data_IF_110391086082
#
_entry.id   IF_110391086082
#
_cell.length_a   1.000
_cell.length_b   1.000
_cell.length_c   1.000
_cell.angle_alpha   90.00
_cell.angle_beta   90.00
_cell.angle_gamma   90.00
#
_symmetry.space_group_name_H-M   'P 1'
#
loop_
_entity.id
_entity.type
_entity.pdbx_description
1 polymer ?
#
# COMPACT_ATOMS: atom_id res chain seq x y z
N UNK A 1 -5.54 20.21 23.71
CA UNK A 1 -5.75 19.16 22.54
C UNK A 1 -4.46 17.72 22.77
N UNK A 2 -3.66 17.89 24.18
CA UNK A 2 -2.59 17.49 24.01
C UNK A 2 -2.41 16.10 25.06
N UNK A 3 -3.53 15.96 25.62
CA UNK A 3 -3.94 14.34 26.59
C UNK A 3 -4.26 13.44 26.22
N UNK A 4 -4.53 13.66 24.76
CA UNK A 4 -5.75 12.55 24.28
C UNK A 4 -4.74 11.41 23.75
N UNK A 5 -3.79 11.23 23.32
CA UNK A 5 -2.55 10.82 22.65
C UNK A 5 -1.99 9.61 23.31
N UNK A 6 -1.64 9.66 25.08
CA UNK A 6 -1.04 8.86 25.65
C UNK A 6 -2.06 7.95 26.39
N UNK A 7 -3.29 8.01 26.06
CA UNK A 7 -4.27 6.60 26.96
C UNK A 7 -4.05 5.46 25.77
N UNK A 8 -4.26 5.77 24.44
CA UNK A 8 -4.16 4.60 23.78
C UNK A 8 -2.81 3.44 23.58
N UNK A 9 -1.57 4.21 24.32
CA UNK A 9 -0.40 3.62 24.11
C UNK A 9 -0.03 2.59 25.07
N UNK A 10 -1.16 2.29 26.05
CA UNK A 10 -0.48 1.27 27.15
C UNK A 10 -1.20 -0.21 27.14
N UNK A 11 -2.73 0.17 26.34
CA UNK A 11 -3.09 -1.42 25.61
C UNK A 11 -1.93 -2.25 24.46
N UNK A 12 -1.23 -1.41 24.28
CA UNK A 12 -0.40 -1.73 22.61
C UNK A 12 0.94 -2.47 22.76
N UNK A 13 1.45 -2.62 24.07
CA UNK A 13 2.63 -3.43 23.85
C UNK A 13 2.72 -4.72 24.62
N UNK A 14 1.73 -5.55 25.03
CA UNK A 14 1.77 -6.89 24.78
C UNK A 14 0.79 -7.52 23.90
N UNK A 15 0.08 -6.63 23.32
CA UNK A 15 -0.71 -6.70 22.02
C UNK A 15 0.38 -6.84 20.77
N UNK A 16 1.41 -5.96 20.94
CA UNK A 16 2.67 -5.59 19.94
C UNK A 16 3.28 -7.28 19.61
N UNK A 17 3.59 -7.35 21.06
CA UNK A 17 4.38 -8.85 21.02
C UNK A 17 3.67 -10.10 20.53
N UNK A 18 2.10 -10.13 21.21
CA UNK A 18 1.20 -11.32 20.76
C UNK A 18 1.35 -11.32 19.36
N UNK A 19 1.17 -10.26 18.73
CA UNK A 19 0.72 -10.09 17.24
C UNK A 19 2.56 -10.13 16.67
N UNK A 20 3.69 -10.30 17.16
CA UNK A 20 4.83 -10.87 16.78
C UNK A 20 4.44 -12.22 16.11
N UNK A 21 3.86 -12.95 16.55
CA UNK A 21 4.00 -14.63 16.07
C UNK A 21 3.22 -14.14 14.46
N UNK A 22 4.13 -14.86 13.36
CA UNK A 22 3.15 -15.17 12.18
C UNK A 22 1.99 -16.07 12.20
N UNK A 23 0.89 -15.35 11.88
CA UNK A 23 -0.82 -16.17 12.14
C UNK A 23 -0.52 -17.23 10.80
N UNK A 24 0.76 -17.11 10.15
CA UNK A 24 0.91 -18.23 9.05
C UNK A 24 1.45 -19.65 9.74
N UNK A 25 1.90 -19.19 10.82
CA UNK A 25 2.09 -21.02 11.66
C UNK A 25 0.79 -21.61 11.74
N UNK A 26 -0.30 -21.14 11.46
CA UNK A 26 -1.41 -22.06 11.72
C UNK A 26 -2.78 -22.31 10.89
N UNK A 27 -2.42 -22.29 9.52
CA UNK A 27 -2.97 -23.05 8.54
C UNK A 27 -2.55 -24.35 8.33
N UNK A 28 -3.01 -25.16 9.19
CA UNK A 28 -3.28 -26.76 9.17
C UNK A 28 -4.40 -27.18 9.87
N UNK A 29 -5.74 -26.63 9.84
CA UNK A 29 -6.99 -27.73 10.10
C UNK A 29 -8.59 -26.52 10.06
N UNK A 30 -9.01 -26.81 9.68
CA UNK A 30 -10.28 -26.35 9.74
C UNK A 30 -11.12 -25.91 11.05
N UNK A 31 -11.65 -25.08 11.32
CA UNK A 31 -11.81 -24.58 12.54
C UNK A 31 -13.17 -25.41 13.46
N UNK A 32 -13.43 -26.36 14.12
CA UNK A 32 -14.63 -27.14 14.89
C UNK A 32 -15.40 -25.88 14.94
N UNK A 33 -16.70 -26.27 14.83
CA UNK A 33 -17.76 -25.55 15.22
C UNK A 33 -18.17 -25.08 16.51
N UNK A 34 -18.70 -23.96 16.57
CA UNK A 34 -18.45 -23.28 17.95
C UNK A 34 -19.28 -24.06 19.24
N UNK A 35 -18.89 -24.90 20.28
CA UNK A 35 -19.84 -25.32 21.24
C UNK A 35 -20.00 -23.90 22.20
N UNK A 36 -21.71 -23.84 22.83
CA UNK A 36 -21.72 -22.74 23.96
C UNK A 36 -21.00 -22.61 24.42
N UNK A 37 -21.18 -21.28 25.31
CA UNK A 37 -20.30 -20.32 26.11
C UNK A 37 -20.51 -21.09 27.56
N UNK A 38 -19.31 -21.76 28.24
CA UNK A 38 -19.58 -22.45 29.68
C UNK A 38 -18.86 -20.78 29.86
N UNK A 39 -19.03 -20.47 31.38
CA UNK A 39 -18.56 -19.67 32.39
C UNK A 39 -17.25 -19.52 32.96
N UNK A 40 -16.49 -18.58 32.88
CA UNK A 40 -15.15 -17.91 33.10
C UNK A 40 -14.90 -18.59 34.08
N UNK A 41 -13.78 -19.73 34.40
CA UNK A 41 -13.10 -20.43 34.48
C UNK A 41 -12.01 -19.33 36.09
N UNK A 42 -12.54 -19.12 37.22
CA UNK A 42 -11.77 -18.91 38.24
C UNK A 42 -10.19 -19.04 37.64
N UNK A 43 -9.74 -17.87 37.51
CA UNK A 43 -8.14 -17.62 37.74
C UNK A 43 -7.29 -18.46 39.15
N UNK A 44 -6.75 -19.48 39.09
CA UNK A 44 -6.23 -19.37 40.56
C UNK A 44 -5.06 -18.71 40.82
N UNK A 45 -5.45 -18.30 42.24
CA UNK A 45 -4.13 -16.86 42.71
C UNK A 45 -3.21 -17.26 42.88
N UNK A 46 -1.87 -16.39 42.38
CA UNK A 46 -1.05 -16.56 42.88
C UNK A 46 0.26 -17.94 43.53
N UNK A 47 0.08 -19.07 42.62
CA UNK A 47 1.22 -19.61 43.06
C UNK A 47 2.84 -18.95 42.83
N UNK A 48 3.88 -18.81 43.83
CA UNK A 48 5.01 -18.03 43.92
C UNK A 48 5.54 -17.77 42.30
N UNK A 49 5.29 -17.31 41.53
CA UNK A 49 6.03 -16.36 40.37
C UNK A 49 7.58 -16.77 40.35
N UNK A 50 7.91 -17.83 39.74
CA UNK A 50 9.17 -18.39 39.03
C UNK A 50 9.55 -17.19 38.47
N UNK A 51 10.53 -16.53 38.67
CA UNK A 51 11.14 -15.58 37.98
C UNK A 51 10.41 -15.71 36.50
N UNK A 52 9.87 -15.28 35.51
CA UNK A 52 9.20 -14.73 34.28
C UNK A 52 10.57 -15.52 33.14
N UNK A 53 11.65 -14.47 33.43
CA UNK A 53 12.41 -14.95 32.33
C UNK A 53 13.58 -16.07 32.42
N UNK A 54 13.87 -16.70 33.47
CA UNK A 54 13.91 -18.49 33.67
C UNK A 54 14.34 -19.43 32.85
N UNK A 55 15.28 -19.28 32.11
CA UNK A 55 15.40 -20.50 31.01
C UNK A 55 14.99 -21.57 31.68
N UNK A 56 14.00 -22.46 31.26
CA UNK A 56 14.06 -24.05 31.01
C UNK A 56 15.09 -25.17 31.01
N UNK A 57 15.69 -25.53 32.23
CA UNK A 57 16.69 -26.45 31.57
C UNK A 57 16.72 -27.16 30.53
N UNK A 58 15.51 -27.68 29.95
CA UNK A 58 15.01 -28.57 29.10
C UNK A 58 15.22 -28.25 27.57
N UNK A 59 15.63 -29.18 26.90
CA UNK A 59 15.97 -29.17 25.45
C UNK A 59 14.61 -29.38 24.66
N UNK A 60 13.44 -29.48 25.31
CA UNK A 60 12.52 -29.89 24.56
C UNK A 60 11.65 -28.76 24.03
N UNK A 61 11.92 -29.07 22.26
CA UNK A 61 11.17 -27.20 22.05
C UNK A 61 9.99 -27.44 22.12
N UNK A 62 8.83 -27.88 22.40
CA UNK A 62 7.49 -28.13 22.59
C UNK A 62 7.45 -26.92 23.79
N UNK A 63 8.28 -27.36 24.93
CA UNK A 63 8.51 -26.93 26.43
C UNK A 63 9.09 -25.45 26.05
N UNK A 64 9.91 -25.31 25.28
CA UNK A 64 10.45 -23.98 24.82
C UNK A 64 9.88 -23.35 24.27
N UNK A 65 9.31 -23.47 23.79
CA UNK A 65 7.84 -22.96 22.66
C UNK A 65 6.54 -22.05 24.07
N UNK A 66 6.15 -23.20 24.41
CA UNK A 66 5.26 -22.86 25.61
C UNK A 66 5.85 -21.79 26.63
N UNK A 67 7.23 -21.82 26.73
CA UNK A 67 7.87 -21.31 27.71
C UNK A 67 8.11 -19.51 27.17
N UNK A 68 8.38 -19.26 25.49
CA UNK A 68 8.48 -17.99 25.08
C UNK A 68 6.87 -17.54 24.71
N UNK A 69 5.90 -18.66 24.30
CA UNK A 69 4.72 -17.96 24.42
C UNK A 69 4.22 -17.27 25.40
N UNK A 70 4.86 -17.39 26.82
CA UNK A 70 4.22 -16.79 28.10
C UNK A 70 5.32 -15.72 28.43
N UNK A 71 6.32 -16.09 27.71
CA UNK A 71 7.32 -15.12 28.17
C UNK A 71 7.05 -13.30 26.81
N UNK A 72 6.84 -13.70 26.27
CA UNK A 72 6.38 -12.64 25.19
C UNK A 72 5.04 -11.92 25.71
N UNK A 73 4.01 -12.37 26.22
CA UNK A 73 3.53 -12.03 26.85
C UNK A 73 3.02 -11.60 28.50
N UNK A 74 4.47 -11.21 28.85
CA UNK A 74 4.95 -10.54 30.21
C UNK A 74 5.07 -8.67 29.66
N UNK A 75 4.61 -8.34 30.80
CA UNK A 75 4.87 -6.46 30.36
C UNK A 75 5.77 -5.75 31.26
N UNK A 76 6.05 -4.88 30.58
CA UNK A 76 7.25 -3.84 31.30
C UNK A 76 6.46 -3.46 32.44
N UNK A 77 7.98 -3.21 33.68
CA UNK A 77 7.42 -2.77 34.90
C UNK A 77 7.20 -1.35 34.86
N UNK A 78 7.48 -0.31 33.75
CA UNK A 78 7.43 0.72 33.69
C UNK A 78 6.39 0.67 32.04
N UNK A 79 5.48 1.37 31.77
CA UNK A 79 4.83 1.20 30.59
C UNK A 79 5.59 2.54 29.88
N UNK A 80 6.47 2.97 30.09
CA UNK A 80 7.74 4.14 29.54
C UNK A 80 8.30 3.55 28.05
N UNK A 81 8.99 4.16 27.28
CA UNK A 81 9.81 4.13 25.87
C UNK A 81 11.11 2.78 26.85
N UNK A 82 11.70 3.81 27.81
CA UNK A 82 12.80 3.30 28.13
C UNK A 82 12.72 1.84 29.06
N UNK A 83 11.29 1.88 30.05
CA UNK A 83 10.80 0.71 30.54
C UNK A 83 10.32 -0.72 29.92
N UNK A 84 9.92 -0.39 28.41
CA UNK A 84 9.58 -1.48 27.31
C UNK A 84 11.29 -1.66 26.70
N UNK A 85 11.90 -0.80 26.61
CA UNK A 85 13.00 -0.90 25.75
C UNK A 85 14.05 -2.13 27.04
N UNK A 86 14.06 -1.44 28.37
CA UNK A 86 14.73 -2.92 29.05
C UNK A 86 13.85 -4.33 29.16
N UNK A 87 12.83 -3.58 29.05
CA UNK A 87 11.90 -4.70 28.94
C UNK A 87 12.56 -6.32 27.65
N UNK A 88 12.16 -5.58 26.99
CA UNK A 88 12.91 -6.42 25.39
C UNK A 88 14.48 -6.61 25.68
N UNK A 89 15.36 -6.07 26.22
CA UNK A 89 16.35 -6.21 26.36
C UNK A 89 16.76 -7.63 27.16
N UNK A 90 15.60 -8.38 27.84
CA UNK A 90 15.36 -8.57 29.34
C UNK A 90 15.16 -10.10 28.69
N UNK A 91 14.01 -9.74 26.93
CA UNK A 91 13.33 -11.22 26.26
C UNK A 91 14.82 -11.75 25.57
N UNK A 92 14.96 -9.91 25.00
CA UNK A 92 16.41 -10.88 23.98
C UNK A 92 17.59 -11.55 24.58
N UNK A 93 17.57 -11.47 25.98
CA UNK A 93 18.68 -12.25 26.79
C UNK A 93 18.64 -13.52 26.76
N UNK A 94 17.17 -13.47 27.07
CA UNK A 94 16.46 -14.66 27.43
C UNK A 94 16.71 -15.63 26.01
N UNK A 95 16.03 -15.34 24.95
CA UNK A 95 16.12 -15.77 23.50
C UNK A 95 17.69 -16.25 22.92
N UNK A 96 18.39 -15.61 23.46
CA UNK A 96 20.08 -15.95 23.03
C UNK A 96 20.25 -17.03 23.80
N UNK A 97 19.70 -17.03 25.06
CA UNK A 97 19.97 -18.71 26.27
C UNK A 97 19.82 -19.68 25.27
N UNK A 98 17.80 -19.67 24.79
CA UNK A 98 18.05 -20.62 24.34
C UNK A 98 17.67 -21.08 23.33
N UNK A 99 18.90 -20.02 22.41
CA UNK A 99 19.02 -19.92 21.20
C UNK A 99 19.98 -21.00 21.07
N UNK A 100 21.56 -20.76 21.95
CA UNK A 100 22.84 -21.40 22.40
C UNK A 100 22.04 -23.21 22.43
N UNK A 101 20.87 -23.54 23.57
CA UNK A 101 20.42 -24.81 23.66
C UNK A 101 20.61 -25.87 21.95
N UNK A 102 20.79 -27.11 22.03
CA UNK A 102 20.64 -28.11 21.02
C UNK A 102 19.64 -28.49 20.92
N UNK A 103 18.93 -27.61 20.04
CA UNK A 103 17.36 -27.37 19.68
C UNK A 103 17.18 -27.53 17.86
N UNK A 104 15.94 -27.68 17.82
CA UNK A 104 15.75 -28.51 16.17
C UNK A 104 15.59 -26.92 15.24
N UNK A 105 16.64 -27.20 13.88
CA UNK A 105 16.30 -26.17 13.34
C UNK A 105 15.07 -25.25 12.77
N UNK A 106 13.72 -26.21 12.70
CA UNK A 106 12.51 -25.41 12.64
C UNK A 106 12.45 -24.71 14.01
N UNK A 107 12.20 -25.26 14.80
CA UNK A 107 12.49 -24.44 16.12
C UNK A 107 13.42 -23.18 16.41
N UNK A 108 14.69 -23.11 16.00
CA UNK A 108 15.49 -22.50 15.94
C UNK A 108 15.82 -21.55 14.91
N UNK A 109 15.02 -21.36 13.72
CA UNK A 109 14.17 -20.39 12.82
C UNK A 109 13.16 -19.96 13.63
N UNK A 110 12.20 -20.24 14.37
CA UNK A 110 11.19 -19.47 14.87
C UNK A 110 12.01 -18.79 15.89
N UNK A 111 12.39 -18.94 16.65
CA UNK A 111 13.15 -18.47 17.91
C UNK A 111 14.10 -17.11 17.03
N UNK A 112 15.06 -17.55 16.01
CA UNK A 112 15.69 -16.64 15.32
C UNK A 112 14.64 -15.11 14.61
N UNK A 113 13.78 -15.75 14.23
CA UNK A 113 12.91 -14.72 13.70
C UNK A 113 12.29 -13.88 15.06
N UNK A 114 11.90 -14.32 15.73
CA UNK A 114 11.47 -13.67 16.98
C UNK A 114 12.51 -12.43 17.44
N UNK A 115 13.76 -13.05 17.67
CA UNK A 115 15.11 -12.00 17.87
C UNK A 115 14.83 -10.72 17.46
N UNK A 116 14.78 -11.49 15.90
CA UNK A 116 14.97 -9.82 14.30
C UNK A 116 13.87 -8.75 14.84
N UNK A 117 12.82 -9.49 15.02
CA UNK A 117 11.58 -8.77 15.25
C UNK A 117 11.67 -7.83 16.59
N UNK A 118 12.58 -8.08 17.69
CA UNK A 118 12.64 -8.19 18.72
C UNK A 118 13.74 -6.52 18.49
N UNK A 119 14.48 -6.87 17.73
CA UNK A 119 15.66 -5.85 17.66
C UNK A 119 15.11 -4.79 16.17
N UNK A 120 14.05 -4.77 15.45
CA UNK A 120 13.19 -3.81 14.92
C UNK A 120 12.13 -3.61 15.91
N UNK A 121 11.59 -3.72 16.58
CA UNK A 121 11.09 -2.93 18.09
C UNK A 121 11.84 -1.68 18.67
N UNK A 122 12.98 -2.09 18.95
CA UNK A 122 14.13 -2.05 19.76
C UNK A 122 14.34 -0.50 18.66
N UNK A 123 14.74 -0.92 17.57
CA UNK A 123 15.27 0.40 16.58
C UNK A 123 13.67 1.16 16.68
N UNK A 124 12.32 1.16 16.33
CA UNK A 124 11.38 1.60 16.38
C UNK A 124 11.38 2.61 17.70
N UNK A 125 11.62 2.26 18.81
CA UNK A 125 11.36 2.85 20.45
C UNK A 125 12.83 4.03 20.36
N UNK A 126 13.91 3.80 19.29
CA UNK A 126 15.24 5.01 19.19
C UNK A 126 16.49 4.14 20.59
N UNK A 127 16.48 2.91 20.19
CA UNK A 127 17.69 2.20 21.43
C UNK A 127 18.88 2.33 19.96
N UNK A 128 19.97 3.48 20.73
CA UNK A 128 20.73 3.48 19.32
C UNK A 128 21.85 2.41 19.28
N UNK A 129 21.78 1.45 20.08
CA UNK A 129 22.93 0.14 19.52
C UNK A 129 21.91 -1.41 18.54
N UNK A 130 20.41 -0.59 18.68
CA UNK A 130 19.19 -1.42 17.51
C UNK A 130 20.23 -1.69 16.28
N UNK A 131 20.13 -1.12 15.68
CA UNK A 131 21.06 -1.09 14.68
C UNK A 131 22.34 -2.10 14.32
N UNK A 132 23.49 -1.54 14.99
CA UNK A 132 24.79 -2.41 15.08
C UNK A 132 23.98 -4.29 15.43
N UNK A 133 22.76 -4.08 16.33
CA UNK A 133 22.63 -5.50 17.01
C UNK A 133 22.03 -6.51 15.42
N UNK A 134 20.67 -5.37 14.75
CA UNK A 134 20.22 -5.82 13.67
C UNK A 134 21.43 -6.70 12.42
N UNK A 135 22.62 -5.80 12.48
CA UNK A 135 23.31 -5.92 11.39
C UNK A 135 24.31 -6.50 11.56
N UNK A 136 24.77 -6.88 12.80
CA UNK A 136 25.64 -8.37 13.45
C UNK A 136 25.43 -9.52 13.49
N UNK A 137 23.38 -9.64 13.88
CA UNK A 137 22.57 -10.28 14.24
C UNK A 137 22.40 -11.67 12.48
N UNK A 138 22.02 -10.47 11.62
CA UNK A 138 22.01 -10.77 10.29
C UNK A 138 23.02 -11.02 9.62
N UNK A 139 24.57 -10.91 9.91
CA UNK A 139 25.51 -11.70 9.14
C UNK A 139 25.74 -12.82 9.61
N UNK A 140 25.15 -13.12 10.93
CA UNK A 140 25.08 -14.88 11.85
C UNK A 140 24.73 -15.49 10.66
N UNK A 141 23.05 -14.78 10.85
CA UNK A 141 22.31 -15.69 10.20
C UNK A 141 22.37 -15.92 8.68
N UNK A 142 22.90 -15.32 8.31
CA UNK A 142 23.19 -15.68 6.84
C UNK A 142 24.83 -16.75 6.56
N UNK A 143 25.58 -16.45 7.36
CA UNK A 143 26.88 -17.57 7.93
C UNK A 143 26.13 -18.74 8.12
N UNK A 144 24.88 -19.00 8.93
CA UNK A 144 24.43 -20.52 9.56
C UNK A 144 24.55 -21.32 8.69
N UNK A 145 24.66 -22.77 9.07
CA UNK A 145 24.57 -24.02 8.54
C UNK A 145 23.26 -24.35 8.75
N UNK A 146 22.56 -23.86 9.26
CA UNK A 146 21.09 -24.60 9.64
C UNK A 146 20.21 -24.43 8.50
N UNK A 147 19.91 -25.57 7.84
CA UNK A 147 18.38 -25.04 6.87
C UNK A 147 17.37 -24.04 6.90
N UNK A 148 17.57 -23.47 5.98
CA UNK A 148 16.21 -22.13 6.37
C UNK A 148 17.04 -20.88 7.07
N UNK A 149 18.05 -20.88 7.50
CA UNK A 149 18.08 -19.60 8.50
C UNK A 149 19.18 -18.67 7.89
N UNK A 150 19.62 -18.99 7.18
CA UNK A 150 20.19 -18.23 5.64
C UNK A 150 19.21 -17.01 4.42
N UNK A 151 18.18 -17.86 4.86
CA UNK A 151 17.24 -17.15 4.44
C UNK A 151 16.39 -16.11 5.01
N UNK A 152 16.20 -16.56 6.46
CA UNK A 152 15.73 -15.53 7.25
C UNK A 152 16.36 -14.07 7.03
N UNK A 153 17.63 -13.81 6.83
CA UNK A 153 18.61 -12.43 6.87
C UNK A 153 18.13 -12.30 5.70
N UNK A 154 18.30 -12.47 4.10
CA UNK A 154 17.82 -12.41 3.09
C UNK A 154 16.38 -11.83 2.90
N UNK A 155 15.44 -12.89 3.75
CA UNK A 155 14.19 -12.01 3.66
C UNK A 155 14.03 -10.69 4.27
N UNK A 156 14.77 -10.66 5.68
CA UNK A 156 14.42 -9.81 6.59
C UNK A 156 15.00 -8.41 5.92
N UNK A 157 16.38 -8.63 5.61
CA UNK A 157 16.80 -7.40 5.05
C UNK A 157 16.25 -6.56 3.34
N UNK A 158 15.46 -7.89 2.81
CA UNK A 158 14.77 -7.51 1.65
C UNK A 158 13.40 -6.73 2.17
N UNK A 159 13.09 -7.51 3.28
CA UNK A 159 11.44 -6.29 4.10
C UNK A 159 11.82 -5.01 4.02
N UNK A 160 13.05 -4.75 4.91
CA UNK A 160 13.87 -3.54 5.63
C UNK A 160 13.60 -2.68 4.39
N UNK A 161 13.97 -2.81 3.38
CA UNK A 161 14.58 -2.09 1.94
C UNK A 161 12.78 -2.37 1.21
N UNK A 162 12.10 -2.75 1.31
CA UNK A 162 10.82 -2.54 0.76
C UNK A 162 9.62 -1.82 1.92
N UNK A 163 9.81 -1.86 3.05
CA UNK A 163 9.72 -0.69 3.56
C UNK A 163 10.04 0.75 3.75
N UNK A 164 11.62 1.05 3.42
CA UNK A 164 12.13 2.09 3.45
C UNK A 164 12.20 2.57 1.89
N UNK A 165 11.56 2.58 0.67
CA UNK A 165 12.15 2.31 -0.36
C UNK A 165 12.10 3.76 -0.81
N UNK A 166 11.03 4.54 -0.04
CA UNK A 166 11.18 5.91 -0.61
C UNK A 166 12.52 6.79 -0.15
N UNK A 167 13.51 6.29 1.02
CA UNK A 167 14.92 6.87 1.40
C UNK A 167 15.63 5.96 1.08
N UNK A 168 15.50 4.96 0.16
CA UNK A 168 16.55 4.52 -0.79
C UNK A 168 16.87 5.41 -1.71
N UNK A 169 17.99 5.52 -2.52
CA UNK A 169 18.84 5.92 -3.95
C UNK A 169 18.19 5.48 -4.96
N UNK A 170 18.35 5.54 -6.32
CA UNK A 170 17.66 5.44 -7.29
C UNK A 170 18.22 3.72 -7.45
N UNK A 171 19.57 3.66 -7.33
CA UNK A 171 20.62 2.69 -7.72
C UNK A 171 20.06 1.32 -6.43
N UNK A 172 19.70 1.78 -5.29
CA UNK A 172 19.54 0.97 -4.32
C UNK A 172 17.85 0.29 -4.34
N UNK A 173 17.11 1.58 -5.25
CA UNK A 173 15.59 1.11 -5.30
C UNK A 173 15.47 -0.15 -6.75
N UNK A 174 16.60 0.23 -7.71
CA UNK A 174 16.79 -0.57 -9.42
C UNK A 174 17.91 -1.92 -8.46
N UNK A 175 18.17 -2.28 -7.32
CA UNK A 175 18.57 -3.56 -7.14
C UNK A 175 17.55 -4.47 -6.16
N UNK A 176 16.87 -3.11 -5.27
CA UNK A 176 15.58 -4.28 -5.15
C UNK A 176 14.63 -4.40 -5.89
N UNK A 177 14.12 -3.81 -6.80
CA UNK A 177 13.75 -4.01 -8.05
C UNK A 177 14.05 -6.11 -8.78
N UNK A 178 15.54 -5.65 -8.66
CA UNK A 178 16.16 -6.80 -9.56
C UNK A 178 15.94 -8.29 -8.55
N UNK A 179 15.94 -7.56 -7.08
CA UNK A 179 16.37 -8.94 -6.69
C UNK A 179 14.88 -9.42 -6.24
N UNK A 180 13.32 -8.93 -6.41
CA UNK A 180 11.87 -8.78 -6.61
C UNK A 180 11.82 -9.79 -7.78
N UNK A 181 12.64 -9.75 -8.60
CA UNK A 181 12.04 -10.09 -9.96
C UNK A 181 12.95 -11.44 -9.99
N UNK A 182 14.59 -11.78 -9.61
CA UNK A 182 14.93 -12.72 -9.08
C UNK A 182 14.08 -13.57 -7.71
N UNK A 183 13.13 -13.53 -6.99
CA UNK A 183 12.44 -14.21 -6.45
C UNK A 183 11.32 -14.35 -7.33
N UNK A 184 10.32 -13.76 -8.07
CA UNK A 184 9.44 -14.24 -9.14
C UNK A 184 9.68 -15.50 -9.90
N UNK A 185 11.37 -15.27 -10.53
CA UNK A 185 11.99 -16.52 -11.43
C UNK A 185 12.29 -17.06 -10.95
N UNK A 186 12.76 -17.05 -9.45
CA UNK A 186 12.99 -18.44 -8.49
C UNK A 186 11.94 -19.22 -8.00
N UNK A 187 10.47 -18.87 -8.65
CA UNK A 187 9.62 -19.84 -7.86
C UNK A 187 9.10 -21.07 -8.89
N UNK A 188 9.20 -22.23 -8.29
CA UNK A 188 8.80 -22.87 -9.07
C UNK A 188 7.14 -23.07 -10.04
N UNK A 189 7.52 -24.33 -11.18
CA UNK A 189 6.00 -24.22 -11.88
C UNK A 189 5.48 -25.13 -11.12
N UNK A 190 4.08 -24.57 -10.66
CA UNK A 190 3.05 -25.42 -9.61
C UNK A 190 3.24 -25.17 -8.20
N UNK A 191 4.04 -24.41 -7.78
CA UNK A 191 4.00 -23.81 -6.56
C UNK A 191 3.45 -21.84 -5.96
N UNK A 192 1.93 -22.27 -6.39
CA UNK A 192 0.82 -21.90 -6.64
C UNK A 192 0.97 -20.25 -5.74
N UNK A 193 1.01 -21.11 -4.27
CA UNK A 193 1.60 -20.03 -2.74
C UNK A 193 2.42 -19.21 -2.81
N UNK A 194 3.67 -19.39 -3.37
CA UNK A 194 5.02 -18.94 -3.14
C UNK A 194 4.58 -17.94 -4.83
N UNK A 195 3.97 -18.24 -5.89
CA UNK A 195 3.93 -17.51 -6.93
C UNK A 195 3.12 -16.23 -6.37
N UNK A 196 1.71 -16.29 -6.02
CA UNK A 196 0.90 -15.44 -5.16
C UNK A 196 1.64 -14.36 -4.65
N UNK A 197 2.24 -15.36 -3.53
CA UNK A 197 3.45 -14.01 -2.27
C UNK A 197 4.41 -12.95 -3.20
N UNK A 198 4.48 -14.02 -3.90
CA UNK A 198 6.25 -13.19 -4.76
C UNK A 198 5.75 -12.05 -6.13
N UNK A 199 4.83 -12.51 -6.72
CA UNK A 199 3.65 -11.22 -7.25
C UNK A 199 3.14 -10.45 -6.53
N UNK A 200 2.85 -10.74 -5.57
CA UNK A 200 2.10 -9.90 -4.53
C UNK A 200 3.05 -8.75 -4.38
N UNK A 201 4.21 -9.29 -3.68
CA UNK A 201 5.33 -8.22 -3.35
C UNK A 201 6.28 -7.52 -4.32
N UNK A 202 6.08 -8.22 -5.65
CA UNK A 202 6.42 -7.67 -7.08
C UNK A 202 5.80 -6.28 -7.44
N UNK A 203 4.34 -6.11 -7.07
CA UNK A 203 3.16 -5.10 -7.09
C UNK A 203 3.37 -4.04 -6.13
N UNK A 204 3.47 -4.69 -4.64
CA UNK A 204 3.60 -4.06 -3.91
C UNK A 204 4.83 -3.05 -3.47
N UNK A 205 6.26 -3.51 -4.38
CA UNK A 205 7.11 -2.58 -5.04
C UNK A 205 7.42 -1.71 -5.98
N UNK A 206 6.24 -1.42 -6.99
CA UNK A 206 6.01 -1.05 -7.82
C UNK A 206 5.17 0.33 -7.43
N UNK A 207 4.38 -0.19 -6.99
CA UNK A 207 3.33 0.68 -6.13
C UNK A 207 3.87 1.43 -5.26
N UNK A 208 4.57 1.51 -4.54
CA UNK A 208 5.49 2.14 -3.14
C UNK A 208 6.33 2.84 -4.14
N UNK A 209 7.11 2.73 -5.38
CA UNK A 209 7.89 3.68 -6.22
C UNK A 209 6.97 4.58 -7.11
N UNK A 210 5.75 4.23 -7.16
CA UNK A 210 4.94 5.01 -7.57
C UNK A 210 4.57 5.96 -7.16
N UNK A 211 4.22 5.50 -5.95
CA UNK A 211 3.77 6.45 -4.69
C UNK A 211 4.69 7.21 -3.99
N UNK A 212 5.87 6.99 -4.24
CA UNK A 212 7.12 7.74 -3.80
C UNK A 212 7.77 8.72 -4.84
N UNK A 213 6.89 9.02 -6.21
CA UNK A 213 7.16 9.47 -7.21
C UNK A 213 8.71 9.28 -8.14
N UNK A 214 9.50 8.16 -7.72
CA UNK A 214 10.39 7.62 -8.12
C UNK A 214 10.74 7.21 -9.83
N UNK A 215 11.56 8.00 -10.26
CA UNK A 215 12.33 7.90 -11.80
C UNK A 215 12.20 6.64 -11.67
N UNK A 216 12.29 5.46 -10.86
CA UNK A 216 12.52 4.06 -11.17
C UNK A 216 11.73 3.15 -11.59
N UNK A 217 10.36 4.18 -11.06
CA UNK A 217 9.19 2.61 -10.99
C UNK A 217 8.53 2.79 -12.20
N UNK A 218 8.51 3.11 -13.48
CA UNK A 218 8.46 2.65 -14.83
C UNK A 218 9.12 1.71 -15.30
N UNK A 219 10.17 1.71 -15.22
CA UNK A 219 11.63 0.33 -15.48
C UNK A 219 11.08 -0.61 -14.71
N UNK A 220 11.00 -0.26 -12.84
CA UNK A 220 10.16 -1.30 -12.30
C UNK A 220 9.31 -2.15 -12.91
N UNK A 221 8.18 -1.62 -12.87
CA UNK A 221 6.64 -2.13 -13.86
C UNK A 221 6.94 -3.14 -14.65
N UNK A 222 7.74 -2.33 -15.67
CA UNK A 222 8.57 -3.12 -17.13
C UNK A 222 8.81 -4.36 -16.68
N UNK A 223 9.76 -4.46 -15.88
CA UNK A 223 10.35 -5.70 -15.61
C UNK A 223 9.92 -6.30 -14.63
N UNK A 224 9.04 -6.66 -13.72
CA UNK A 224 8.21 -6.94 -13.69
C UNK A 224 7.35 -7.96 -14.37
N UNK A 225 6.88 -6.84 -15.16
CA UNK A 225 5.99 -7.32 -16.30
C UNK A 225 6.53 -8.55 -17.01
N UNK A 226 7.75 -8.23 -17.49
CA UNK A 226 8.40 -9.38 -17.92
C UNK A 226 8.88 -10.60 -17.52
N UNK A 227 8.98 -10.73 -16.31
CA UNK A 227 9.17 -11.67 -15.39
C UNK A 227 7.68 -12.45 -15.48
N UNK A 228 6.68 -11.77 -15.28
CA UNK A 228 4.99 -12.44 -15.10
C UNK A 228 4.98 -13.34 -16.60
N UNK A 229 5.28 -12.47 -17.65
CA UNK A 229 5.19 -12.80 -18.82
C UNK A 229 5.83 -13.40 -19.35
N UNK A 230 7.07 -14.27 -18.71
CA UNK A 230 7.86 -15.01 -19.37
C UNK A 230 7.63 -16.70 -18.82
N UNK A 231 6.56 -16.55 -17.56
CA UNK A 231 5.92 -17.33 -16.90
C UNK A 231 4.92 -18.16 -17.55
N UNK A 232 4.51 -17.40 -18.84
CA UNK A 232 3.59 -17.97 -19.65
C UNK A 232 1.98 -18.73 -18.83
N UNK A 233 1.88 -17.89 -17.85
CA UNK A 233 0.78 -18.46 -16.77
C UNK A 233 -0.84 -17.51 -17.24
N UNK A 234 -1.47 -18.32 -17.86
CA UNK A 234 -2.85 -17.79 -18.33
C UNK A 234 -4.01 -17.02 -16.94
N UNK A 235 -3.56 -17.20 -16.23
CA UNK A 235 -3.99 -16.59 -14.98
C UNK A 235 -3.57 -15.39 -15.04
N UNK A 236 -2.64 -14.53 -15.18
CA UNK A 236 -1.64 -13.46 -14.62
C UNK A 236 -1.82 -13.16 -15.97
N UNK A 237 -2.83 -12.99 -17.09
CA UNK A 237 -3.25 -12.15 -18.32
C UNK A 237 -3.78 -10.50 -17.46
N UNK A 238 -4.87 -11.04 -16.95
CA UNK A 238 -5.08 -9.52 -16.65
C UNK A 238 -4.81 -8.79 -15.77
N UNK A 239 -3.73 -9.37 -14.67
CA UNK A 239 -2.86 -8.81 -13.64
C UNK A 239 -2.06 -8.21 -14.77
N UNK A 240 -1.15 -8.45 -15.91
CA UNK A 240 -0.18 -8.09 -16.52
C UNK A 240 -0.95 -6.91 -17.64
N UNK A 241 -1.93 -7.46 -18.19
CA UNK A 241 -2.64 -5.80 -18.96
C UNK A 241 -2.90 -4.69 -17.78
N UNK A 242 -3.18 -5.11 -16.34
CA UNK A 242 -3.53 -3.72 -16.11
C UNK A 242 -2.05 -2.91 -15.21
N UNK A 243 -1.08 -4.29 -15.33
CA UNK A 243 0.19 -3.28 -15.05
C UNK A 243 0.99 -2.73 -16.70
N UNK A 244 0.58 -3.06 -17.46
CA UNK A 244 1.05 -2.17 -19.08
C UNK A 244 -0.06 -0.95 -19.09
N UNK A 245 -0.81 -1.28 -18.56
CA UNK A 245 -1.63 0.03 -18.32
C UNK A 245 -1.55 1.03 -17.44
N UNK A 246 -0.81 0.45 -16.47
CA UNK A 246 0.04 1.31 -15.55
C UNK A 246 1.19 2.36 -15.77
N UNK A 247 1.86 1.03 -16.48
CA UNK A 247 3.22 1.76 -17.21
C UNK A 247 3.22 3.11 -18.19
N UNK A 248 1.61 2.41 -19.01
CA UNK A 248 1.46 3.32 -20.32
C UNK A 248 1.07 5.12 -19.55
N UNK A 249 0.48 4.78 -18.38
CA UNK A 249 -0.13 5.94 -17.71
C UNK A 249 1.14 6.33 -17.08
N UNK A 250 1.92 6.11 -16.30
CA UNK A 250 3.33 6.46 -16.07
C UNK A 250 4.39 7.38 -16.52
N UNK A 251 4.26 6.21 -18.23
CA UNK A 251 4.82 7.01 -19.03
C UNK A 251 4.18 8.21 -20.02
N UNK A 252 3.31 8.95 -19.36
CA UNK A 252 1.94 9.83 -20.20
C UNK A 252 2.77 11.31 -20.03
N UNK A 253 3.25 11.37 -19.17
CA UNK A 253 3.98 13.29 -18.27
C UNK A 253 5.09 13.63 -19.88
N UNK A 254 4.77 14.70 -20.31
CA UNK A 254 5.31 14.99 -22.06
C UNK A 254 5.03 14.12 -22.95
N UNK A 255 4.22 13.54 -23.02
CA UNK A 255 3.42 12.47 -24.42
C UNK A 255 2.09 12.73 -24.32
N UNK A 256 1.70 12.66 -25.83
CA UNK A 256 0.02 12.27 -25.76
C UNK A 256 -0.80 11.44 -25.25
N UNK A 257 -1.62 11.93 -24.77
CA UNK A 257 -2.41 10.56 -25.00
C UNK A 257 -3.46 10.55 -26.02
N UNK A 258 -4.08 9.36 -25.86
CA UNK A 258 -5.16 8.92 -26.83
C UNK A 258 -6.52 8.37 -26.44
N UNK A 259 -7.93 9.03 -26.55
CA UNK A 259 -9.15 9.09 -25.68
C UNK A 259 -9.70 9.26 -27.17
N UNK A 260 -10.75 8.35 -27.41
CA UNK A 260 -11.46 8.12 -28.30
C UNK A 260 -12.82 6.97 -27.84
N UNK A 261 -14.13 7.74 -28.05
CA UNK A 261 -14.86 6.85 -27.92
C UNK A 261 -15.94 7.66 -28.23
N UNK A 262 -17.71 7.37 -27.43
CA UNK A 262 -18.79 7.57 -27.54
C UNK A 262 -19.17 8.83 -26.81
N UNK A 263 -19.66 9.94 -26.65
CA UNK A 263 -20.12 10.72 -25.42
C UNK A 263 -21.57 9.76 -25.26
N UNK A 264 -22.35 10.42 -23.78
CA UNK A 264 -23.09 9.91 -23.78
C UNK A 264 -24.72 9.93 -24.54
N UNK A 265 -24.64 10.66 -25.23
CA UNK A 265 -25.32 11.55 -26.72
C UNK A 265 -25.40 10.81 -27.49
N UNK A 266 -24.38 10.19 -27.58
CA UNK A 266 -24.02 9.47 -29.06
C UNK A 266 -23.06 9.76 -29.90
N UNK A 267 -22.60 10.90 -29.45
CA UNK A 267 -21.68 11.42 -30.82
C UNK A 267 -20.53 10.94 -30.58
N UNK A 268 -19.75 10.94 -31.69
CA UNK A 268 -18.23 10.23 -31.61
C UNK A 268 -17.49 11.43 -30.98
N UNK A 269 -16.23 10.80 -30.67
CA UNK A 269 -15.14 11.88 -29.40
C UNK A 269 -14.06 11.55 -30.13
N UNK A 270 -13.00 12.56 -29.92
CA UNK A 270 -11.26 12.34 -30.37
C UNK A 270 -10.32 13.34 -29.58
N UNK A 271 -9.90 13.53 -28.74
CA UNK A 271 -9.42 14.31 -27.70
C UNK A 271 -8.66 15.57 -28.72
N UNK A 272 -7.94 14.88 -29.87
CA UNK A 272 -7.05 15.56 -30.74
C UNK A 272 -7.97 16.31 -30.91
N UNK A 273 -9.12 16.80 -31.11
CA UNK A 273 -10.29 17.61 -31.82
C UNK A 273 -9.86 18.93 -30.58
N UNK A 274 -9.44 18.74 -29.26
CA UNK A 274 -9.47 19.69 -28.20
C UNK A 274 -8.30 20.48 -28.21
N UNK A 275 -7.14 20.07 -29.45
CA UNK A 275 -5.82 20.85 -29.51
C UNK A 275 -6.29 22.10 -29.39
N UNK A 276 -5.07 22.81 -28.71
CA UNK A 276 -5.30 24.05 -27.94
C UNK A 276 -5.73 24.57 -26.99
N UNK A 277 -6.22 23.28 -26.48
CA UNK A 277 -7.01 23.51 -25.27
C UNK A 277 -6.28 22.96 -23.84
N UNK A 278 -6.23 23.88 -22.90
CA UNK A 278 -5.75 22.78 -21.57
C UNK A 278 -7.41 21.71 -21.37
N UNK A 279 -6.70 20.46 -21.06
CA UNK A 279 -8.12 19.17 -20.74
C UNK A 279 -7.55 18.80 -19.66
N UNK A 280 -8.53 18.47 -18.83
CA UNK A 280 -8.88 17.63 -17.91
C UNK A 280 -9.54 16.42 -18.12
N UNK A 281 -8.93 15.05 -17.96
CA UNK A 281 -9.60 13.75 -18.22
C UNK A 281 -9.90 13.48 -16.62
N UNK A 282 -11.20 13.36 -16.67
CA UNK A 282 -11.74 13.09 -14.91
C UNK A 282 -12.17 11.21 -15.38
N UNK A 283 -11.75 9.82 -14.84
CA UNK A 283 -12.17 8.85 -14.58
C UNK A 283 -13.34 8.96 -13.22
N UNK A 284 -14.51 8.87 -13.45
CA UNK A 284 -15.08 8.71 -12.16
C UNK A 284 -16.59 8.42 -12.77
N UNK A 285 -17.25 8.25 -11.65
CA UNK A 285 -18.73 7.23 -11.68
C UNK A 285 -19.50 7.88 -11.10
N UNK A 286 -21.58 7.67 -10.90
CA UNK A 286 -22.02 8.33 -10.13
C UNK A 286 -22.37 7.80 -8.86
N UNK A 287 -21.58 6.64 -8.43
CA UNK A 287 -21.39 5.58 -7.42
C UNK A 287 -20.09 5.85 -6.13
N UNK A 288 -19.68 6.87 -7.09
CA UNK A 288 -17.94 6.93 -6.43
C UNK A 288 -18.36 8.47 -5.70
N UNK A 289 -18.46 8.09 -4.55
CA UNK A 289 -18.46 9.60 -3.17
C UNK A 289 -17.45 10.58 -3.50
N UNK A 290 -16.35 10.22 -3.52
CA UNK A 290 -15.09 10.87 -3.67
C UNK A 290 -15.18 11.81 -4.85
N UNK A 291 -15.48 11.23 -5.72
CA UNK A 291 -15.84 11.65 -7.57
C UNK A 291 -16.90 13.08 -7.38
N UNK A 292 -17.47 12.78 -6.76
CA UNK A 292 -18.65 13.38 -6.66
C UNK A 292 -18.59 14.75 -5.34
N UNK A 293 -17.63 14.39 -4.87
CA UNK A 293 -17.31 15.78 -3.35
C UNK A 293 -16.40 16.63 -4.41
N UNK A 294 -15.96 16.34 -5.23
CA UNK A 294 -14.87 16.98 -6.17
C UNK A 294 -15.77 17.58 -7.63
N UNK A 295 -16.53 17.55 -7.60
CA UNK A 295 -18.03 17.76 -8.53
C UNK A 295 -17.80 19.71 -8.68
N UNK A 296 -18.12 19.82 -7.94
CA UNK A 296 -17.98 21.62 -7.21
C UNK A 296 -17.30 22.04 -7.84
N UNK A 297 -16.31 21.79 -7.33
CA UNK A 297 -14.74 22.51 -7.49
C UNK A 297 -14.34 22.23 -8.61
N UNK A 298 -14.89 21.50 -9.75
CA UNK A 298 -14.32 21.31 -10.88
C UNK A 298 -15.15 21.73 -11.85
N UNK A 299 -16.39 22.41 -11.34
CA UNK A 299 -17.18 23.35 -11.96
C UNK A 299 -16.45 24.80 -11.73
N UNK A 300 -16.41 24.98 -10.75
CA UNK A 300 -16.11 26.25 -10.28
C UNK A 300 -14.91 26.64 -11.32
N UNK A 301 -13.92 25.41 -11.21
CA UNK A 301 -12.71 25.65 -12.22
C UNK A 301 -13.20 25.73 -14.11
N UNK A 302 -13.85 25.23 -14.17
CA UNK A 302 -14.79 24.78 -15.81
C UNK A 302 -15.16 26.48 -16.17
N UNK A 303 -16.62 27.00 -15.00
CA UNK A 303 -16.73 28.34 -15.25
C UNK A 303 -15.97 29.73 -15.15
N UNK A 304 -14.91 29.44 -14.28
CA UNK A 304 -13.64 30.10 -14.25
C UNK A 304 -12.83 30.22 -15.33
N UNK A 305 -12.71 29.33 -16.26
CA UNK A 305 -11.15 28.54 -17.53
C UNK A 305 -11.67 28.55 -18.51
N UNK A 306 -13.71 27.66 -18.65
CA UNK A 306 -13.79 27.18 -20.09
C UNK A 306 -13.33 28.70 -21.32
N UNK A 307 -14.00 29.57 -21.16
CA UNK A 307 -13.37 30.59 -22.24
C UNK A 307 -12.29 30.71 -22.28
N UNK A 308 -11.09 30.71 -21.41
CA UNK A 308 -9.72 31.19 -21.35
C UNK A 308 -9.10 29.54 -21.86
N UNK A 309 -9.99 28.09 -22.75
CA UNK A 309 -9.85 27.30 -23.18
C UNK A 309 -9.30 26.34 -22.65
N UNK A 310 -10.05 26.08 -21.63
CA UNK A 310 -9.95 25.21 -20.23
C UNK A 310 -11.15 23.95 -20.56
N UNK A 311 -11.31 23.11 -20.90
CA UNK A 311 -12.24 21.71 -21.26
C UNK A 311 -12.01 20.84 -19.92
N UNK A 312 -13.37 19.89 -19.53
CA UNK A 312 -13.11 18.59 -19.33
C UNK A 312 -13.44 17.51 -20.09
N UNK A 313 -12.77 16.61 -19.91
CA UNK A 313 -13.76 15.31 -20.00
C UNK A 313 -13.85 14.18 -19.20
N UNK A 314 -15.19 13.78 -19.07
CA UNK A 314 -15.57 12.80 -18.16
C UNK A 314 -15.52 11.21 -18.84
N UNK A 315 -14.81 10.95 -18.49
CA UNK A 315 -14.92 9.32 -18.62
C UNK A 315 -15.66 8.21 -17.34
N UNK A 316 -17.04 8.06 -17.87
CA UNK A 316 -17.55 7.19 -16.90
C UNK A 316 -17.62 5.99 -16.64
N UNK A 317 -17.23 5.51 -15.37
CA UNK A 317 -17.46 3.69 -15.23
C UNK A 317 -18.77 3.74 -14.52
N UNK A 318 -19.43 4.26 -14.90
CA UNK A 318 -21.09 3.39 -14.54
C UNK A 318 -21.74 2.30 -15.19
N UNK A 319 -22.92 1.56 -14.82
CA UNK A 319 -23.00 0.62 -15.82
C UNK A 319 -24.22 0.98 -16.53
N UNK A 320 -24.90 1.37 -15.66
CA UNK A 320 -26.54 2.07 -16.08
C UNK A 320 -26.25 3.36 -16.86
N UNK A 321 -26.87 3.51 -18.02
CA UNK A 321 -27.17 5.04 -18.56
C UNK A 321 -27.85 5.71 -18.35
N UNK A 322 -29.17 5.16 -17.80
CA UNK A 322 -30.01 6.01 -17.18
C UNK A 322 -30.18 6.60 -15.98
N UNK A 323 -29.05 6.14 -15.47
CA UNK A 323 -28.79 6.25 -14.21
C UNK A 323 -27.85 7.76 -14.27
N UNK A 324 -26.63 7.31 -15.44
CA UNK A 324 -25.83 8.63 -15.80
C UNK A 324 -26.52 9.63 -15.82
N UNK A 325 -27.39 9.24 -17.02
CA UNK A 325 -27.90 11.03 -17.37
C UNK A 325 -28.88 11.61 -16.73
N UNK A 326 -29.95 10.69 -15.48
CA UNK A 326 -30.65 11.47 -15.07
C UNK A 326 -29.49 12.01 -13.72
N UNK A 327 -28.35 11.74 -13.64
CA UNK A 327 -27.32 12.27 -12.62
C UNK A 327 -26.77 13.49 -12.92
N UNK A 328 -26.51 13.65 -14.58
CA UNK A 328 -26.04 14.85 -15.53
C UNK A 328 -26.92 15.78 -15.96
N UNK A 329 -28.17 15.59 -15.63
CA UNK A 329 -29.48 16.35 -15.47
C UNK A 329 -29.67 17.35 -14.74
N UNK A 330 -29.76 16.08 -13.29
CA UNK A 330 -29.23 16.92 -11.49
C UNK A 330 -28.62 17.56 -11.35
N UNK A 331 -27.52 17.34 -11.92
CA UNK A 331 -25.52 17.78 -12.01
C UNK A 331 -25.15 18.93 -12.99
N UNK A 332 -26.48 19.71 -13.76
CA UNK A 332 -26.11 20.55 -15.20
C UNK A 332 -24.62 20.30 -15.60
N UNK A 333 -24.13 18.73 -15.40
CA UNK A 333 -22.84 18.49 -16.19
C UNK A 333 -22.97 19.38 -17.76
N UNK A 334 -21.90 20.13 -17.98
CA UNK A 334 -21.31 20.91 -18.92
C UNK A 334 -20.65 20.28 -20.39
N UNK A 335 -19.69 19.46 -19.39
CA UNK A 335 -18.60 18.96 -20.30
C UNK A 335 -19.15 17.64 -20.76
N UNK A 336 -18.68 17.41 -22.11
CA UNK A 336 -18.68 16.01 -22.56
C UNK A 336 -18.43 14.66 -22.00
N UNK A 337 -19.08 13.84 -21.31
CA UNK A 337 -18.81 12.44 -20.66
C UNK A 337 -18.32 11.47 -21.93
N UNK A 338 -18.17 10.76 -21.84
CA UNK A 338 -17.78 9.61 -22.60
C UNK A 338 -18.34 8.02 -21.97
N UNK A 339 -18.86 7.48 -21.96
CA UNK A 339 -19.49 5.77 -21.47
C UNK A 339 -19.31 4.87 -22.40
N UNK A 340 -19.35 3.76 -21.85
CA UNK A 340 -19.45 2.50 -22.48
C UNK A 340 -20.71 1.87 -21.46
N UNK A 341 -20.84 1.19 -22.32
CA UNK A 341 -22.28 -0.41 -21.89
C UNK A 341 -21.74 -1.68 -22.20
N UNK A 342 -22.52 -2.33 -21.56
CA UNK A 342 -22.25 -4.13 -21.59
C UNK A 342 -20.80 -4.40 -21.39
N UNK A 343 -20.14 -5.07 -21.75
CA UNK A 343 -18.32 -5.64 -22.00
C UNK A 343 -17.88 -4.39 -21.63
N UNK A 344 -18.28 -3.44 -21.95
CA UNK A 344 -17.05 -2.16 -21.79
C UNK A 344 -17.81 -1.29 -19.98
N UNK A 345 -18.84 -1.62 -19.81
CA UNK A 345 -18.97 -0.72 -18.46
C UNK A 345 -18.18 -0.66 -17.27
N UNK A 346 -18.61 0.06 -16.41
CA UNK A 346 -17.81 0.07 -15.53
C UNK A 346 -16.24 -0.14 -15.32
N UNK A 347 -15.58 -1.27 -14.79
CA UNK A 347 -14.16 -1.17 -14.20
C UNK A 347 -13.59 -1.99 -15.63
N UNK A 348 -14.35 -2.32 -16.61
CA UNK A 348 -14.48 -3.44 -17.72
C UNK A 348 -14.22 -1.98 -19.35
N UNK A 349 -14.21 -0.85 -18.94
CA UNK A 349 -13.98 0.85 -19.51
C UNK A 349 -12.57 -0.14 -20.20
N UNK A 350 -12.85 -0.04 -21.55
CA UNK A 350 -11.52 0.39 -22.47
C UNK A 350 -10.46 1.21 -22.26
N UNK A 351 -10.76 2.37 -21.91
CA UNK A 351 -9.80 3.33 -21.90
C UNK A 351 -9.63 3.31 -20.08
N UNK A 352 -10.43 3.11 -19.37
CA UNK A 352 -9.63 3.11 -17.81
C UNK A 352 -9.01 1.53 -17.73
N UNK A 353 -8.81 0.43 -18.65
CA UNK A 353 -8.06 -0.46 -18.54
C UNK A 353 -6.91 -0.47 -19.76
N UNK A 354 -7.10 0.60 -20.57
CA UNK A 354 -5.79 0.82 -20.94
C UNK A 354 -5.03 1.37 -20.60
N UNK A 355 -5.24 2.77 -19.66
CA UNK A 355 -4.46 3.12 -18.82
C UNK A 355 -4.35 2.82 -17.55
N UNK A 356 -4.66 1.49 -17.14
CA UNK A 356 -4.05 0.92 -15.84
C UNK A 356 -5.04 1.48 -14.60
N UNK A 357 -6.40 2.16 -14.75
CA UNK A 357 -7.05 2.86 -13.84
C UNK A 357 -7.70 2.03 -13.13
N UNK A 358 -7.03 1.51 -11.78
CA UNK A 358 -7.56 1.04 -10.58
C UNK A 358 -8.59 1.02 -9.20
N UNK A 359 -8.58 2.80 -9.28
CA UNK A 359 -8.94 3.45 -9.03
C UNK A 359 -9.19 4.42 -9.49
N UNK A 360 -10.79 4.99 -8.62
CA UNK A 360 -10.88 5.94 -8.98
C UNK A 360 -11.71 7.56 -7.88
N UNK A 361 -11.45 9.21 -7.56
CA UNK A 361 -11.38 9.65 -8.66
C UNK A 361 -9.75 9.54 -9.45
N UNK A 362 -9.80 9.46 -10.78
CA UNK A 362 -8.52 9.23 -11.79
C UNK A 362 -8.00 10.76 -12.51
N UNK A 363 -7.56 11.54 -12.60
CA UNK A 363 -7.25 12.64 -13.40
C UNK A 363 -6.30 13.04 -14.32
N UNK A 364 -6.46 13.27 -15.47
CA UNK A 364 -5.06 13.16 -16.17
C UNK A 364 -4.83 15.00 -16.79
N UNK A 365 -4.37 15.72 -16.87
CA UNK A 365 -4.02 16.80 -17.09
C UNK A 365 -3.47 17.01 -18.35
N UNK A 366 -3.79 17.89 -19.24
CA UNK A 366 -3.57 17.60 -20.33
C UNK A 366 -3.22 19.19 -20.89
N UNK A 367 -1.97 19.76 -21.67
CA UNK A 367 -1.75 21.31 -22.20
C UNK A 367 -2.26 20.96 -23.77
N UNK A 368 -2.12 22.55 -24.01
CA UNK A 368 -2.74 22.63 -25.06
C UNK A 368 -2.01 22.25 -26.43
N UNK A 369 -0.63 21.85 -26.06
CA UNK A 369 0.06 21.22 -27.25
C UNK A 369 -0.70 19.81 -27.62
N UNK A 370 -1.31 19.38 -26.68
CA UNK A 370 -2.08 17.67 -26.38
C UNK A 370 -1.18 16.49 -25.72
N UNK A 371 0.29 17.30 -25.08
CA UNK A 371 0.77 16.55 -23.90
C UNK A 371 0.52 16.34 -22.65
N UNK A 372 1.08 15.21 -21.76
CA UNK A 372 0.15 15.19 -20.18
C UNK A 372 1.17 16.18 -19.62
N UNK A 373 0.21 16.77 -18.66
CA UNK A 373 1.28 17.72 -17.78
C UNK A 373 1.16 17.03 -16.32
N UNK A 374 0.54 16.52 -16.24
CA UNK A 374 0.26 14.97 -14.63
C UNK A 374 -0.95 14.20 -14.92
N UNK A 375 -1.07 13.28 -14.36
CA UNK A 375 -1.99 11.94 -14.08
C UNK A 375 -2.19 11.67 -12.47
N UNK A 376 -1.71 12.76 -11.62
CA UNK A 376 -2.15 12.99 -10.30
C UNK A 376 -2.79 14.31 -9.48
N UNK A 377 -3.07 15.56 -10.23
CA UNK A 377 -3.23 16.46 -9.82
C UNK A 377 -4.86 16.39 -9.48
N UNK A 378 -5.38 17.11 -8.06
CA UNK A 378 -6.49 17.43 -7.78
C UNK A 378 -6.34 18.85 -6.49
N UNK A 379 -7.79 19.13 -6.08
CA UNK A 379 -7.80 20.40 -5.31
C UNK A 379 -6.79 21.32 -5.40
N UNK A 380 -6.11 21.89 -4.59
CA UNK A 380 -5.23 22.85 -4.88
C UNK A 380 -3.76 22.56 -5.65
N UNK A 381 -3.55 21.60 -6.13
CA UNK A 381 -2.33 21.45 -7.00
C UNK A 381 -2.63 21.65 -8.47
N UNK A 382 -4.18 21.33 -8.56
CA UNK A 382 -4.60 21.20 -9.82
C UNK A 382 -5.11 22.78 -9.85
N UNK A 383 -5.68 23.63 -8.93
CA UNK A 383 -5.48 24.97 -9.37
C UNK A 383 -4.50 25.56 -9.32
N UNK A 384 -3.21 25.31 -8.62
CA UNK A 384 -2.01 25.98 -8.67
C UNK A 384 -1.90 25.84 -10.11
N UNK A 385 -1.56 24.99 -10.91
CA UNK A 385 -1.05 24.22 -12.74
C UNK A 385 -1.91 24.82 -13.64
N UNK A 386 -3.65 25.30 -13.29
CA UNK A 386 -4.69 25.81 -14.18
C UNK A 386 -4.12 27.20 -13.93
N UNK A 387 -3.43 27.95 -12.82
CA UNK A 387 -3.01 29.03 -12.52
C UNK A 387 -2.01 29.02 -13.98
N UNK A 388 -0.90 28.40 -13.69
CA UNK A 388 0.28 28.47 -14.66
C UNK A 388 0.24 28.27 -15.93
N UNK A 389 -0.77 27.74 -16.20
CA UNK A 389 -0.98 27.42 -17.74
C UNK A 389 -2.27 28.35 -18.58
N UNK A 390 -2.81 29.09 -17.68
CA UNK A 390 -4.16 29.46 -18.19
C UNK A 390 -4.52 31.37 -17.62
N UNK A 391 -3.77 31.05 -16.51
CA UNK A 391 -3.40 32.65 -15.85
C UNK A 391 -4.07 32.84 -14.57
N UNK A 392 -3.76 33.62 -13.57
CA UNK A 392 -4.49 33.54 -12.22
C UNK A 392 -5.84 33.46 -12.31
N UNK A 393 -6.64 32.76 -10.96
CA UNK A 393 -8.51 32.76 -10.87
C UNK A 393 -9.17 34.01 -11.38
N UNK A 394 -9.86 34.13 -11.94
CA UNK A 394 -10.66 35.66 -11.94
C UNK A 394 -11.55 35.95 -10.37
N UNK A 395 -10.81 37.34 -9.66
CA UNK A 395 -11.59 37.45 -8.50
C UNK A 395 -12.58 37.60 -8.50
N UNK A 396 -13.59 37.35 -9.05
CA UNK A 396 -14.93 36.92 -8.89
C UNK A 396 -15.30 35.69 -8.24
N UNK A 397 -14.23 34.64 -8.04
CA UNK A 397 -14.48 33.34 -7.71
C UNK A 397 -13.96 33.17 -6.16
N UNK A 398 -13.31 34.09 -5.46
CA UNK A 398 -12.71 33.96 -4.39
C UNK A 398 -13.79 34.23 -3.12
N UNK A 399 -15.48 34.16 -3.38
CA UNK A 399 -16.19 34.21 -1.81
C UNK A 399 -16.58 32.75 -1.79
N UNK A 400 -15.85 32.78 -0.05
CA UNK A 400 -16.26 31.82 0.12
C UNK A 400 -18.00 31.35 0.62
N UNK A 401 -18.87 30.55 0.31
CA UNK A 401 -20.06 30.19 0.58
C UNK A 401 -20.63 29.85 2.23
N UNK A 402 -20.58 30.90 2.98
CA UNK A 402 -20.87 31.15 4.07
C UNK A 402 -21.07 32.06 5.10
N UNK A 403 -20.84 33.40 4.54
CA UNK A 403 -21.10 34.46 5.14
C UNK A 403 -22.55 34.91 5.23
N UNK A 404 -23.70 35.03 5.88
CA UNK A 404 -24.30 35.54 6.43
C UNK A 404 -24.30 36.97 6.41
N UNK A 405 -25.23 38.17 5.97
CA UNK A 405 -24.70 39.49 5.82
C UNK A 405 -25.29 39.95 8.00
N UNK A 406 -24.30 40.12 8.40
CA UNK A 406 -24.37 40.92 9.61
C UNK A 406 -25.01 42.12 9.32
N UNK A 407 -26.48 42.21 9.81
CA UNK A 407 -26.78 43.62 9.83
C UNK A 407 -26.46 44.50 11.30
N UNK A 408 -25.91 45.71 10.81
CA UNK A 408 -25.83 46.32 11.89
C UNK A 408 -26.87 48.09 11.62
#
# INVERSE_FOLDING_TARGET
MLRSRFALGVACCGAALAALLPATALLSADPPKPAAPTAPAEVPAAAEMADPFAVPETNDDKALQMFLQRLVQTQPDEPTPAGITGHLNKIDGVVGKIMAKPISDPFYRSVAELRLQIYKVLADLGDKDAKARTDAYLKELAASTRPGVPDLSKRFLLQARVENIADLDEAAQKALVADIVAMVKAVPKGDDEALQFSVQMAMTVGELLQRADSPVAPAAFASIVEVIKARNDERLTDLVSSMEGTMRRLQLPGNPIEIQGKTVDGKPFNINELKGKVVLVDFWATWCGPCIAEMPHLKELYEAYHAKGFEVVGISLDSERAELERFLEVKEIKWPILFEEGEGASWDNKTAQYYGISAIPAMILVNREGKVVSTSLRGPALDEELAKLLGPLPATVNKPAGEKPTEK
#
